data_IF_872573936215
#
_entry.id   IF_872573936215
#
_cell.length_a   1.000
_cell.length_b   1.000
_cell.length_c   1.000
_cell.angle_alpha   90.00
_cell.angle_beta   90.00
_cell.angle_gamma   90.00
#
_symmetry.space_group_name_H-M   'P 1'
#
loop_
_entity.id
_entity.type
_entity.pdbx_description
1 polymer ?
#
# COMPACT_ATOMS: atom_id res chain seq x y z
N UNK A 1 -1.79 -16.41 17.58
CA UNK A 1 -0.91 -15.98 18.61
C UNK A 1 -0.77 -15.21 19.63
N UNK A 2 -0.74 -15.08 20.63
CA UNK A 2 -0.02 -14.42 21.57
C UNK A 2 0.87 -14.09 22.59
N UNK A 3 2.01 -13.65 22.45
CA UNK A 3 2.92 -14.19 23.98
C UNK A 3 2.32 -13.08 24.89
N UNK A 4 2.00 -12.28 25.06
CA UNK A 4 1.62 -11.55 25.78
C UNK A 4 -0.01 -11.78 26.78
N UNK A 5 -0.47 -13.01 26.14
CA UNK A 5 -1.46 -13.49 26.62
C UNK A 5 -1.55 -15.19 26.47
N UNK A 6 -0.26 -15.16 26.93
CA UNK A 6 0.53 -16.82 26.55
C UNK A 6 -0.68 -17.47 25.52
N UNK A 7 -0.79 -17.22 24.37
CA UNK A 7 -2.37 -17.93 23.04
C UNK A 7 -0.98 -18.06 22.48
N UNK A 8 -1.31 -20.10 22.52
CA UNK A 8 -0.31 -20.79 21.31
C UNK A 8 -0.69 -20.34 19.88
N UNK A 9 0.39 -20.87 19.35
CA UNK A 9 0.13 -21.27 17.49
C UNK A 9 -0.60 -22.16 17.12
N UNK A 10 -1.71 -22.08 16.75
CA UNK A 10 -2.40 -23.13 15.94
C UNK A 10 -2.69 -22.91 14.83
N UNK A 11 -2.84 -23.97 13.99
CA UNK A 11 -3.43 -23.95 12.40
C UNK A 11 -4.72 -22.97 11.93
N UNK A 12 -5.47 -22.57 12.64
CA UNK A 12 -6.52 -21.78 12.99
C UNK A 12 -6.04 -20.22 12.94
N UNK A 13 -4.58 -20.08 13.51
CA UNK A 13 -4.06 -18.59 13.68
C UNK A 13 -4.03 -17.68 12.81
N UNK A 14 -4.96 -16.52 13.02
CA UNK A 14 -4.97 -16.07 11.51
C UNK A 14 -3.57 -14.82 11.66
N UNK A 15 -3.20 -14.18 10.94
CA UNK A 15 -1.76 -13.64 11.00
C UNK A 15 -1.83 -12.18 9.99
N UNK A 16 -1.71 -10.84 10.22
CA UNK A 16 -1.56 -9.88 9.32
C UNK A 16 -0.55 -10.33 7.99
N UNK A 17 -0.50 -10.21 6.55
CA UNK A 17 -0.04 -10.63 5.61
C UNK A 17 1.18 -9.24 5.31
N UNK A 18 0.71 -8.01 5.87
CA UNK A 18 1.42 -6.83 5.69
C UNK A 18 1.69 -6.63 4.00
N UNK A 19 2.80 -6.55 3.59
CA UNK A 19 3.37 -6.29 2.39
C UNK A 19 2.99 -7.73 1.42
N UNK A 20 2.58 -8.54 1.79
CA UNK A 20 2.37 -9.88 1.07
C UNK A 20 0.72 -9.86 0.14
N UNK A 21 0.50 -8.80 0.94
CA UNK A 21 -1.52 -8.43 0.75
C UNK A 21 -1.18 -7.64 -0.53
N UNK A 22 0.18 -6.93 -1.35
CA UNK A 22 -0.06 -6.64 -2.42
C UNK A 22 -0.66 -7.43 -4.01
N UNK A 23 0.54 -8.77 -3.68
CA UNK A 23 -0.22 -9.78 -4.75
C UNK A 23 -1.58 -9.89 -4.84
N UNK A 24 -2.36 -9.92 -3.76
CA UNK A 24 -3.97 -9.55 -3.83
C UNK A 24 -4.27 -8.43 -4.69
N UNK A 25 -3.59 -7.77 -4.52
CA UNK A 25 -4.59 -6.23 -5.12
C UNK A 25 -3.65 -6.18 -6.38
N UNK A 26 -2.52 -6.74 -6.77
CA UNK A 26 -2.54 -7.19 -8.09
C UNK A 26 -3.46 -8.02 -8.80
N UNK A 27 -3.79 -9.21 -8.43
CA UNK A 27 -4.84 -10.16 -8.81
C UNK A 27 -6.39 -9.24 -9.11
N UNK A 28 -6.53 -8.88 -7.90
CA UNK A 28 -7.46 -7.86 -8.21
C UNK A 28 -7.96 -6.72 -9.59
N UNK A 29 -6.32 -5.94 -9.52
CA UNK A 29 -6.28 -5.18 -10.54
C UNK A 29 -6.21 -6.00 -11.97
N UNK A 30 -6.05 -7.04 -12.21
CA UNK A 30 -6.03 -7.98 -12.89
C UNK A 30 -6.95 -8.69 -13.68
N UNK A 31 -7.87 -8.57 -12.47
CA UNK A 31 -9.51 -8.92 -13.33
C UNK A 31 -10.19 -7.85 -13.54
N UNK A 32 -9.99 -6.47 -13.32
CA UNK A 32 -10.25 -5.35 -13.73
C UNK A 32 -9.66 -5.08 -14.69
N UNK A 33 -8.92 -5.33 -15.66
CA UNK A 33 -7.91 -5.56 -16.78
C UNK A 33 -8.40 -6.05 -17.85
N UNK A 34 -8.34 -7.60 -17.11
CA UNK A 34 -9.35 -8.60 -17.77
C UNK A 34 -10.78 -8.35 -18.36
N UNK A 35 -11.51 -7.61 -17.55
CA UNK A 35 -12.84 -6.92 -17.40
C UNK A 35 -12.81 -5.59 -18.49
N UNK A 36 -11.48 -5.23 -18.72
CA UNK A 36 -11.37 -3.80 -19.57
C UNK A 36 -11.85 -3.15 -18.51
N UNK A 37 -11.99 -2.83 -17.35
CA UNK A 37 -12.46 -1.45 -16.88
C UNK A 37 -11.57 -0.98 -16.19
N UNK A 38 -10.28 -1.47 -16.64
CA UNK A 38 -8.74 -0.57 -16.28
C UNK A 38 -8.01 -0.77 -17.33
N UNK A 39 -7.39 -0.23 -17.79
CA UNK A 39 -6.25 -0.31 -19.17
C UNK A 39 -4.65 0.20 -17.99
N UNK A 40 -3.97 -0.38 -18.47
CA UNK A 40 -2.40 -0.06 -17.83
C UNK A 40 -1.71 1.06 -18.33
N UNK A 41 -2.34 1.60 -18.81
CA UNK A 41 -1.79 2.65 -19.47
C UNK A 41 -3.05 4.21 -18.85
N UNK A 42 -3.82 3.71 -18.09
CA UNK A 42 -4.72 4.56 -17.20
C UNK A 42 -3.60 5.44 -16.22
N UNK A 43 -3.90 6.92 -16.21
CA UNK A 43 -3.35 7.68 -15.13
C UNK A 43 -4.31 7.48 -13.81
N UNK A 44 -3.53 7.85 -13.23
CA UNK A 44 -4.47 8.29 -11.67
C UNK A 44 -5.53 9.21 -11.97
N UNK A 45 -4.81 10.58 -13.07
CA UNK A 45 -6.42 11.51 -13.09
C UNK A 45 -7.63 10.71 -13.44
N UNK A 46 -7.62 9.35 -14.20
CA UNK A 46 -8.47 9.16 -14.63
C UNK A 46 -9.19 8.53 -14.36
N UNK A 47 -8.91 7.69 -13.13
CA UNK A 47 -9.47 7.28 -12.09
C UNK A 47 -10.09 8.01 -10.63
N UNK A 48 -9.00 8.76 -10.17
CA UNK A 48 -9.18 9.80 -9.41
C UNK A 48 -9.21 10.92 -9.71
N UNK A 49 -10.46 11.76 -10.24
CA UNK A 49 -10.13 13.04 -10.86
C UNK A 49 -10.03 14.22 -9.57
N UNK A 50 -10.21 14.00 -8.59
CA UNK A 50 -10.19 14.98 -6.78
C UNK A 50 -8.71 14.64 -6.34
N UNK A 51 -7.55 13.48 -6.96
CA UNK A 51 -6.61 13.35 -6.27
C UNK A 51 -5.92 14.76 -5.97
N UNK A 52 -5.33 14.90 -4.67
CA UNK A 52 -5.00 16.31 -4.24
C UNK A 52 -3.43 17.16 -4.55
N UNK A 53 -2.86 15.65 -5.31
CA UNK A 53 -1.19 16.34 -6.38
C UNK A 53 -1.74 15.92 -8.01
N UNK A 54 -2.43 16.56 -8.70
CA UNK A 54 -2.73 17.12 -9.79
C UNK A 54 -1.38 16.62 -10.91
N UNK A 55 -0.68 17.18 -10.34
CA UNK A 55 0.82 17.01 -11.34
C UNK A 55 1.05 15.98 -11.17
N UNK A 56 1.47 15.17 -10.19
CA UNK A 56 1.29 13.83 -9.85
C UNK A 56 0.50 12.48 -10.74
N UNK A 57 -1.02 13.47 -10.49
CA UNK A 57 -1.78 12.33 -10.88
C UNK A 57 -2.29 11.79 -12.44
N UNK A 58 -1.45 13.47 -12.95
CA UNK A 58 -1.77 12.94 -14.51
C UNK A 58 -0.31 12.61 -15.34
N UNK A 59 0.73 12.11 -14.65
CA UNK A 59 1.98 11.40 -14.96
C UNK A 59 2.01 10.23 -14.55
N UNK A 60 1.48 9.42 -13.73
CA UNK A 60 1.61 7.94 -13.27
C UNK A 60 0.39 7.28 -13.74
N UNK A 61 1.09 6.15 -14.09
CA UNK A 61 0.08 5.17 -14.91
C UNK A 61 0.03 3.76 -14.08
N UNK A 62 -1.27 3.53 -14.39
CA UNK A 62 -1.71 1.85 -13.44
C UNK A 62 -0.35 0.74 -13.45
N UNK A 63 0.61 0.88 -14.58
CA UNK A 63 1.75 0.18 -14.84
C UNK A 63 2.60 0.42 -13.94
N UNK A 64 3.08 1.82 -14.02
CA UNK A 64 4.08 2.28 -13.04
C UNK A 64 3.54 2.27 -11.27
N UNK A 65 2.44 2.18 -11.29
CA UNK A 65 1.97 1.74 -9.49
C UNK A 65 2.09 0.32 -9.24
N UNK A 66 1.67 -0.57 -10.29
CA UNK A 66 1.43 -2.08 -9.93
C UNK A 66 3.36 -2.68 -9.85
N UNK A 67 4.10 -2.00 -10.50
CA UNK A 67 5.33 -2.39 -10.94
C UNK A 67 6.52 -1.62 -9.95
N UNK A 68 5.66 -0.59 -9.18
CA UNK A 68 6.51 -0.12 -8.05
C UNK A 68 7.78 0.52 -9.18
N UNK A 69 7.37 1.46 -10.24
CA UNK A 69 8.27 2.54 -10.89
C UNK A 69 8.05 3.71 -11.28
N UNK A 70 7.27 3.94 -10.47
CA UNK A 70 6.27 5.19 -10.60
C UNK A 70 7.11 6.95 -10.22
N UNK A 71 8.07 6.09 -9.37
CA UNK A 71 8.53 7.46 -8.75
C UNK A 71 8.18 8.32 -7.89
N UNK A 72 7.57 7.97 -6.95
CA UNK A 72 6.60 7.96 -5.95
C UNK A 72 7.63 8.18 -4.46
N UNK A 73 8.03 9.01 -3.90
CA UNK A 73 8.69 9.07 -2.87
C UNK A 73 8.26 7.82 -1.64
N UNK A 74 9.31 7.90 -0.73
CA UNK A 74 9.16 7.22 0.69
C UNK A 74 7.84 7.75 1.67
N UNK A 75 7.14 6.60 1.69
CA UNK A 75 5.77 6.72 3.07
C UNK A 75 6.87 6.89 4.54
N UNK A 76 8.01 6.06 4.44
CA UNK A 76 8.75 6.28 5.86
C UNK A 76 9.57 7.29 5.70
N UNK A 77 9.11 8.82 5.54
CA UNK A 77 9.10 10.18 5.48
C UNK A 77 10.40 10.15 7.54
N UNK A 78 10.96 11.28 7.50
CA UNK A 78 11.09 11.94 8.84
C UNK A 78 10.08 12.13 9.27
N UNK A 79 8.85 12.89 8.83
CA UNK A 79 7.71 13.31 9.54
C UNK A 79 7.36 11.59 9.91
N UNK A 80 7.03 10.66 9.25
CA UNK A 80 6.29 9.25 9.64
C UNK A 80 7.22 8.64 11.26
N UNK A 81 8.83 8.80 11.07
CA UNK A 81 9.38 8.28 12.42
C UNK A 81 9.63 9.23 13.56
N UNK A 82 9.10 10.67 13.07
CA UNK A 82 9.07 11.37 14.92
C UNK A 82 7.48 10.97 15.16
N UNK A 83 6.45 10.86 13.87
CA UNK A 83 5.18 10.04 14.71
C UNK A 83 5.17 9.02 15.99
N UNK A 84 6.69 7.95 15.72
CA UNK A 84 7.00 6.81 16.21
C UNK A 84 6.72 6.81 18.14
N UNK A 85 5.49 6.02 18.38
CA UNK A 85 5.66 5.71 19.31
C UNK A 85 6.56 5.39 20.81
N UNK A 86 7.94 4.97 19.75
CA UNK A 86 8.77 4.24 20.38
C UNK A 86 10.29 5.83 21.07
N UNK A 87 9.48 7.26 20.84
CA UNK A 87 10.63 7.94 21.01
C UNK A 87 9.90 8.48 22.18
N UNK A 88 8.47 7.73 22.77
CA UNK A 88 7.95 8.60 23.63
C UNK A 88 8.40 7.66 25.24
N UNK A 89 9.21 6.48 24.83
CA UNK A 89 9.13 5.43 25.85
C UNK A 89 11.08 5.24 26.28
N UNK A 90 11.59 6.01 25.19
CA UNK A 90 13.31 6.61 25.39
C UNK A 90 13.01 8.04 26.41
N UNK A 91 12.20 8.73 26.35
CA UNK A 91 12.21 10.03 27.65
C UNK A 91 11.76 10.04 28.74
N UNK A 92 11.34 8.73 28.92
CA UNK A 92 11.14 8.60 30.47
C UNK A 92 12.33 7.59 30.80
#
# INVERSE_FOLDING_TARGET
ASKRFAVPNRLATRFDLGSISKSFTQIAVGQLLQAAQLSLEDRISDRLPDYPDQAVAQRITIRQLLNHTSGLGDMFTERFRRSSSALYRMAA
#
